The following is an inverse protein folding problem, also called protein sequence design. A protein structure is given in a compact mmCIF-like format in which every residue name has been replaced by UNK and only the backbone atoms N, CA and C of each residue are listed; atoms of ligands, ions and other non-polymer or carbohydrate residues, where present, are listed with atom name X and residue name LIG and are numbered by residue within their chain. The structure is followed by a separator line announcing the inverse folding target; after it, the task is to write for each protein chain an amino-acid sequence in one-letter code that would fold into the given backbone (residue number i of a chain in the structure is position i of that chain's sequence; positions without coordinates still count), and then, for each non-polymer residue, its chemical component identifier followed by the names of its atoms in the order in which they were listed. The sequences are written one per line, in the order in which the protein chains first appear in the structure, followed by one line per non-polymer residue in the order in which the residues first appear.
data_IF_481412287442
#
_entry.id   IF_481412287442
#
_cell.length_a   1.000
_cell.length_b   1.000
_cell.length_c   1.000
_cell.angle_alpha   90.00
_cell.angle_beta   90.00
_cell.angle_gamma   90.00
#
_symmetry.space_group_name_H-M   'P 1'
#
loop_
_entity.id
_entity.type
_entity.pdbx_description
1 polymer ?
#
# COMPACT_ATOMS: atom_id res chain seq x y z
N UNK A 1 0.56 8.17 13.52
CA UNK A 1 1.39 7.23 13.00
C UNK A 1 2.84 7.44 12.84
N UNK A 2 3.82 6.50 13.21
CA UNK A 2 5.32 6.71 12.55
C UNK A 2 5.75 4.92 12.05
N UNK A 3 6.19 5.12 11.17
CA UNK A 3 7.02 3.79 10.45
C UNK A 3 8.00 3.96 10.28
N UNK A 4 9.01 3.48 10.56
CA UNK A 4 10.26 3.15 9.39
C UNK A 4 10.41 2.29 8.82
N UNK A 5 10.55 2.46 7.68
CA UNK A 5 11.12 1.27 6.17
C UNK A 5 12.55 1.67 5.53
N UNK A 6 13.07 0.31 5.63
CA UNK A 6 14.42 0.04 4.96
C UNK A 6 13.62 -0.37 3.15
N UNK A 7 13.83 0.78 2.34
CA UNK A 7 13.69 0.15 0.75
C UNK A 7 14.95 0.00 0.47
N UNK A 8 14.52 -1.42 -0.98
CA UNK A 8 15.91 -1.65 -1.46
C UNK A 8 16.51 -0.50 -2.44
N UNK A 9 17.25 -0.51 -2.75
CA UNK A 9 18.52 0.73 -4.33
C UNK A 9 17.55 1.70 -3.92
N UNK A 10 17.54 2.43 -4.71
CA UNK A 10 16.81 3.50 -4.62
C UNK A 10 15.47 3.85 -4.35
N UNK A 11 14.75 2.91 -3.39
CA UNK A 11 13.67 2.99 -3.26
C UNK A 11 12.30 2.74 -4.38
N UNK A 12 12.44 3.33 -5.63
CA UNK A 12 11.84 4.32 -6.39
C UNK A 12 11.41 3.33 -7.70
N UNK A 13 11.77 1.53 -7.81
CA UNK A 13 12.07 0.62 -8.36
C UNK A 13 10.79 0.31 -8.69
N UNK A 14 9.96 -0.04 -8.22
CA UNK A 14 8.90 -0.93 -8.20
C UNK A 14 7.44 -0.22 -7.41
N UNK A 15 7.42 1.36 -8.15
CA UNK A 15 6.37 2.08 -8.15
C UNK A 15 5.32 1.60 -8.94
N UNK A 16 4.39 1.70 -8.37
CA UNK A 16 2.60 0.77 -9.26
C UNK A 16 1.35 1.34 -8.72
N UNK A 17 0.47 1.63 -9.39
CA UNK A 17 -0.83 1.71 -9.28
C UNK A 17 -1.70 0.76 -9.38
N UNK A 18 -2.89 0.18 -8.85
CA UNK A 18 -4.04 -0.63 -8.55
C UNK A 18 -5.05 0.05 -9.79
N UNK A 19 -6.08 -0.20 -10.40
CA UNK A 19 -7.19 -0.08 -10.86
C UNK A 19 -8.04 -0.81 -10.49
N UNK A 20 -8.53 -1.37 -9.45
CA UNK A 20 -9.71 -1.97 -8.74
C UNK A 20 -10.21 -0.71 -8.52
N UNK A 21 -12.01 -0.33 -7.86
CA UNK A 21 -12.20 -0.45 -7.17
C UNK A 21 -12.26 0.81 -5.98
N UNK A 22 -11.33 0.26 -5.74
CA UNK A 22 -11.20 1.05 -3.85
C UNK A 22 -9.84 1.90 -4.62
N UNK A 23 -8.43 1.23 -5.19
CA UNK A 23 -7.34 1.47 -5.36
C UNK A 23 -7.31 2.71 -5.71
N UNK A 24 -8.42 2.30 -6.92
CA UNK A 24 -8.37 3.89 -8.42
C UNK A 24 -8.86 5.13 -7.56
N UNK A 25 -10.17 4.55 -6.55
CA UNK A 25 -10.72 6.10 -5.59
C UNK A 25 -9.24 6.47 -5.03
N UNK A 26 -8.59 5.95 -4.32
CA UNK A 26 -7.50 7.00 -3.16
C UNK A 26 -6.52 7.13 -3.82
N UNK A 27 -6.57 6.98 -4.93
CA UNK A 27 -5.36 7.45 -6.34
C UNK A 27 -4.04 7.56 -5.52
N UNK A 28 -3.69 6.40 -4.89
CA UNK A 28 -2.21 6.22 -4.35
C UNK A 28 -1.03 5.52 -5.53
N UNK A 29 -0.13 5.24 -4.86
CA UNK A 29 0.96 5.50 -5.37
C UNK A 29 1.62 4.26 -4.41
N UNK A 30 2.15 2.66 -4.74
CA UNK A 30 2.48 2.06 -3.93
C UNK A 30 3.95 1.83 -4.08
N UNK A 31 4.66 1.35 -3.11
CA UNK A 31 5.96 0.28 -3.60
C UNK A 31 5.64 -0.79 -2.25
N UNK A 32 6.53 -2.09 -2.75
CA UNK A 32 6.80 -3.26 -2.19
C UNK A 32 7.51 -3.19 -0.99
N UNK A 33 7.18 -3.58 0.40
CA UNK A 33 8.02 -3.72 1.53
C UNK A 33 8.24 -5.18 1.79
N UNK A 34 9.63 -5.29 2.12
CA UNK A 34 9.73 -6.59 2.83
C UNK A 34 9.28 -6.69 4.45
N UNK A 35 8.04 -6.84 5.22
CA UNK A 35 7.77 -7.30 6.09
C UNK A 35 9.50 -7.02 7.49
N UNK A 36 9.92 -7.46 7.43
CA UNK A 36 11.14 -7.44 8.25
C UNK A 36 12.28 -6.27 7.78
N UNK A 37 11.45 -5.29 7.54
CA UNK A 37 12.21 -3.85 6.95
C UNK A 37 10.87 -3.07 7.17
N UNK A 38 10.13 -3.09 8.07
CA UNK A 38 9.06 -2.53 8.25
C UNK A 38 8.79 -2.29 9.59
N UNK A 39 8.65 -1.36 10.21
CA UNK A 39 8.81 -0.81 11.74
C UNK A 39 7.70 0.26 12.15
N UNK A 40 6.61 -0.38 12.81
CA UNK A 40 6.05 0.48 13.51
C UNK A 40 6.65 1.13 14.28
N UNK A 41 6.80 2.59 14.86
CA UNK A 41 7.60 3.53 15.55
C UNK A 41 6.26 3.68 17.03
N UNK A 42 5.21 4.49 15.93
CA UNK A 42 4.47 4.97 17.36
C UNK A 42 2.86 4.86 16.41
N UNK A 43 1.99 4.86 17.09
CA UNK A 43 0.57 5.37 16.97
C UNK A 43 -0.36 4.17 16.10
N UNK A 44 0.45 2.85 16.84
CA UNK A 44 -0.39 1.70 16.50
C UNK A 44 -1.45 1.90 16.50
N UNK A 45 -1.75 1.99 17.52
CA UNK A 45 -3.32 2.31 17.96
C UNK A 45 -4.32 3.04 17.41
N UNK A 46 -3.76 3.81 16.79
CA UNK A 46 -4.80 4.85 15.47
C UNK A 46 -4.77 3.98 14.61
N UNK A 47 -4.41 3.02 14.28
CA UNK A 47 -4.23 2.17 12.57
C UNK A 47 -5.77 1.72 13.17
N UNK A 48 -6.66 2.05 11.63
CA UNK A 48 -7.48 1.07 11.54
C UNK A 48 -7.28 -0.06 10.39
N UNK A 49 -7.96 -1.13 10.86
CA UNK A 49 -8.14 -2.28 9.53
C UNK A 49 -9.26 -2.29 8.89
N UNK A 50 -9.33 -2.32 7.08
CA UNK A 50 -10.39 -2.20 6.58
C UNK A 50 -9.90 -3.24 5.21
N UNK A 51 -11.08 -3.90 5.72
CA UNK A 51 -11.35 -5.32 4.15
C UNK A 51 -12.34 -5.21 3.30
N UNK A 52 -12.12 -5.36 2.58
CA UNK A 52 -13.71 -5.44 1.59
C UNK A 52 -13.28 -6.40 0.87
N UNK A 53 -14.30 -6.51 -0.50
CA UNK A 53 -14.43 -7.61 -1.07
C UNK A 53 -14.06 -9.30 -0.89
N UNK A 54 -13.16 -9.73 -1.16
CA UNK A 54 -12.75 -11.33 0.08
C UNK A 54 -12.36 -11.26 0.82
N UNK A 55 -12.44 -9.89 1.29
CA UNK A 55 -11.57 -9.76 2.90
C UNK A 55 -10.11 -10.55 2.97
N UNK A 56 -9.65 -10.87 2.16
CA UNK A 56 -8.17 -11.30 1.95
C UNK A 56 -7.16 -9.96 2.26
N UNK A 57 -6.92 -9.03 1.25
CA UNK A 57 -6.40 -8.03 1.71
C UNK A 57 -6.60 -7.13 2.93
N UNK A 58 -5.78 -6.48 3.89
CA UNK A 58 -6.37 -5.76 4.78
C UNK A 58 -5.40 -4.80 4.30
N UNK A 59 -6.11 -3.44 4.74
CA UNK A 59 -5.67 -2.01 4.13
C UNK A 59 -5.94 -0.85 5.79
N UNK A 60 -4.57 -0.96 5.86
CA UNK A 60 -4.48 0.38 7.38
C UNK A 60 -4.59 1.52 6.83
N UNK A 61 -5.52 2.42 7.39
CA UNK A 61 -5.33 3.98 7.12
C UNK A 61 -5.06 4.23 9.11
N UNK A 62 -4.75 5.91 9.30
CA UNK A 62 -4.66 5.99 10.33
C UNK A 62 -6.23 7.14 10.68
N UNK A 63 -6.80 6.63 12.06
CA UNK A 63 -7.99 6.93 12.43
C UNK A 63 -7.98 8.46 12.83
N UNK A 64 -7.18 9.01 13.28
CA UNK A 64 -6.95 10.46 13.37
C UNK A 64 -7.07 11.31 12.00
N UNK A 65 -6.24 10.80 10.90
CA UNK A 65 -6.70 11.93 9.83
C UNK A 65 -6.84 11.16 8.68
N UNK A 66 -7.15 9.96 8.42
CA UNK A 66 -7.45 9.18 7.58
C UNK A 66 -6.56 8.90 6.51
N UNK A 67 -5.60 9.04 6.87
CA UNK A 67 -4.73 8.47 5.57
C UNK A 67 -4.50 7.20 5.81
N UNK A 68 -3.97 6.81 4.38
CA UNK A 68 -3.98 5.71 3.74
C UNK A 68 -2.38 5.70 4.79
N UNK A 69 -1.89 4.60 5.21
CA UNK A 69 -0.86 3.99 5.50
C UNK A 69 -0.31 2.55 4.48
N UNK A 70 -0.38 1.94 4.62
CA UNK A 70 0.04 0.40 3.86
C UNK A 70 -0.82 -0.40 3.80
N UNK A 71 -0.59 -1.70 2.73
CA UNK A 71 -1.65 -2.87 2.99
C UNK A 71 -0.65 -3.92 3.03
N UNK A 72 -1.45 -5.38 3.08
CA UNK A 72 -1.00 -6.89 3.14
C UNK A 72 -1.87 -7.09 1.97
N UNK A 73 -1.53 -6.85 0.69
CA UNK A 73 -2.42 -6.87 -0.83
C UNK A 73 -2.78 -8.92 -0.49
N UNK A 74 -3.37 -8.65 -1.47
CA UNK A 74 -4.06 -10.58 -1.78
C UNK A 74 -3.42 -11.76 -1.88
N UNK A 75 -2.42 -10.90 -3.34
CA UNK A 75 -1.33 -11.55 -3.65
C UNK A 75 0.08 -11.50 -3.18
N UNK A 76 0.63 -12.48 -2.16
CA UNK A 76 2.02 -12.49 -1.43
C UNK A 76 1.48 -11.77 -0.44
N UNK A 77 0.28 -12.31 -0.07
CA UNK A 77 -0.07 -12.10 1.42
C UNK A 77 0.99 -12.61 2.76
N UNK A 78 1.15 -11.85 3.69
CA UNK A 78 2.57 -12.17 4.45
C UNK A 78 3.42 -12.24 4.07
N UNK A 79 3.97 -11.70 2.80
CA UNK A 79 5.16 -11.51 2.10
C UNK A 79 5.74 -10.57 2.11
N UNK A 80 4.67 -9.29 1.55
CA UNK A 80 4.76 -7.93 1.14
C UNK A 80 3.68 -7.06 1.70
N UNK A 81 4.25 -5.97 2.38
CA UNK A 81 3.32 -5.19 2.27
C UNK A 81 3.61 -3.92 1.71
N UNK A 82 2.70 -3.56 0.85
CA UNK A 82 2.44 -2.07 -0.43
C UNK A 82 2.19 -0.96 0.98
N UNK A 83 3.15 -0.01 0.24
CA UNK A 83 3.49 1.53 1.45
C UNK A 83 3.10 2.64 0.45
N UNK A 84 2.26 3.48 0.83
CA UNK A 84 1.96 4.63 0.09
C UNK A 84 3.09 5.48 0.13
N UNK A 85 3.77 5.27 -0.88
CA UNK A 85 4.60 6.51 -1.23
C UNK A 85 4.89 7.81 -0.85
N UNK A 86 3.34 8.45 -0.69
CA UNK A 86 3.19 9.90 -0.86
C UNK A 86 3.46 10.22 1.22
N UNK A 87 3.28 8.91 1.73
CA UNK A 87 3.76 9.04 3.31
C UNK A 87 5.48 8.93 3.40
N UNK A 88 6.10 9.33 2.39
CA UNK A 88 7.22 8.95 3.03
C UNK A 88 8.11 10.60 2.88
N UNK A 89 8.44 11.18 4.08
CA UNK A 89 9.05 12.45 3.97
C UNK A 89 9.89 12.64 2.33
N UNK A 90 9.82 14.12 1.87
CA UNK A 90 10.23 14.18 0.91
C UNK A 90 10.14 13.72 -0.49
N UNK A 91 9.08 12.46 -0.59
CA UNK A 91 8.66 12.38 -1.60
C UNK A 91 7.51 13.10 -2.44
N UNK A 92 7.40 13.48 -3.77
CA UNK A 92 7.03 14.45 -4.33
C UNK A 92 6.22 13.25 -5.02
N UNK A 93 4.88 12.97 -4.79
CA UNK A 93 4.46 11.80 -5.55
C UNK A 93 3.89 12.65 -7.17
N UNK A 94 3.77 14.03 -7.20
CA UNK A 94 3.38 14.68 -8.31
C UNK A 94 4.53 14.37 -9.63
N UNK A 95 5.77 14.39 -8.72
CA UNK A 95 7.17 14.36 -9.56
C UNK A 95 7.66 12.86 -10.34
N UNK A 96 6.97 12.32 -9.98
CA UNK A 96 7.15 10.69 -9.79
C UNK A 96 6.93 10.17 -11.14
N UNK A 97 6.65 9.57 -12.20
CA UNK A 97 6.35 8.95 -13.57
C UNK A 97 7.32 7.18 -13.36
N UNK A 98 6.91 6.29 -15.23
CA UNK A 98 7.46 5.43 -14.76
C UNK A 98 6.04 4.35 -13.83
N UNK A 99 4.99 4.36 -13.89
CA UNK A 99 4.75 4.38 -12.28
C UNK A 99 3.52 2.82 -13.54
N UNK A 100 3.71 1.84 -12.85
CA UNK A 100 3.08 0.53 -13.25
C UNK A 100 1.97 0.65 -12.60
N UNK A 101 0.69 0.45 -14.00
CA UNK A 101 -0.84 -0.01 -13.17
C UNK A 101 -0.87 -1.31 -13.08
N UNK A 102 -1.52 -1.79 -11.99
CA UNK A 102 -1.63 -3.46 -12.01
C UNK A 102 -2.94 -3.21 -11.92
N UNK A 103 -3.42 -4.40 -12.85
CA UNK A 103 -4.75 -4.99 -13.33
C UNK A 103 -5.72 -5.42 -12.26
N UNK A 104 -6.15 -4.30 -11.10
CA UNK A 104 -6.64 -5.19 -9.91
C UNK A 104 -8.23 -5.29 -10.38
N UNK A 105 -8.78 -4.62 -11.34
CA UNK A 105 -10.38 -4.50 -11.67
C UNK A 105 -10.27 -6.30 -12.56
N UNK A 106 -9.61 -7.02 -13.08
CA UNK A 106 -9.37 -7.90 -13.55
C UNK A 106 -8.23 -9.00 -12.70
N UNK A 107 -8.53 -8.85 -11.62
CA UNK A 107 -8.09 -9.73 -10.63
C UNK A 107 -7.85 -11.68 -10.99
N UNK A 108 -6.69 -12.15 -10.78
CA UNK A 108 -7.43 -13.94 -11.50
C UNK A 108 -8.43 -14.58 -10.29
N UNK A 109 -8.00 -13.71 -8.70
CA UNK A 109 -8.62 -14.31 -7.92
C UNK A 109 -10.53 -14.08 -7.76
N UNK A 110 -10.61 -12.92 -8.56
CA UNK A 110 -12.12 -12.83 -8.82
C UNK A 110 -12.51 -13.63 -9.96
N UNK A 111 -12.05 -14.50 -10.50
CA UNK A 111 -12.75 -14.92 -11.76
C UNK A 111 -13.16 -16.12 -11.87
N UNK A 112 -13.46 -16.43 -10.54
CA UNK A 112 -14.28 -17.47 -9.96
C UNK A 112 -15.32 -17.53 -9.10
N UNK A 113 -15.59 -15.90 -9.42
CA UNK A 113 -17.17 -15.09 -8.04
C UNK A 113 -18.25 -14.74 -8.96
#
# INVERSE_FOLDING_TARGET
VEIQVELPGAGFEKLMRCNCSLCKRRGYIMTPVDPKNFKIIKGQNLLTLYQYHTKVAEHYFCSKCGIYTHSNPRSNHDKVYMLNIACIEGVKPFELDNIKVNDGENHPLDKNN
#
